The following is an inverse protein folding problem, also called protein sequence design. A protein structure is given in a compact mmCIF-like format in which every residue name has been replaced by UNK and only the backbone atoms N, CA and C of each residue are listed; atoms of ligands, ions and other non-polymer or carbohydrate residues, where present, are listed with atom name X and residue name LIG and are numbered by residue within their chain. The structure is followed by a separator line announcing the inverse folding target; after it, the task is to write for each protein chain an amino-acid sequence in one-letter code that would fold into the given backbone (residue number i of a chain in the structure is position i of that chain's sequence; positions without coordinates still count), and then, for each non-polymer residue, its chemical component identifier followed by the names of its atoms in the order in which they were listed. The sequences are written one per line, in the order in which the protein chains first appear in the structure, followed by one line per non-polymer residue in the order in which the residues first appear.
data_IF_150854241504
#
_entry.id   IF_150854241504
#
_cell.length_a   1.000
_cell.length_b   1.000
_cell.length_c   1.000
_cell.angle_alpha   90.00
_cell.angle_beta   90.00
_cell.angle_gamma   90.00
#
_symmetry.space_group_name_H-M   'P 1'
#
loop_
_entity.id
_entity.type
_entity.pdbx_description
1 polymer ?
#
# COMPACT_ATOMS: atom_id res chain seq x y z
N UNK A 1 21.55 26.29 -18.67
CA UNK A 1 21.22 24.83 -19.56
C UNK A 1 21.50 23.99 -18.83
N UNK A 2 22.21 23.67 -18.01
CA UNK A 2 22.93 22.47 -17.37
C UNK A 2 21.96 22.37 -16.61
N UNK A 3 21.94 23.42 -15.93
CA UNK A 3 21.08 23.01 -14.40
C UNK A 3 19.32 22.90 -14.51
N UNK A 4 19.11 22.98 -15.36
CA UNK A 4 17.34 22.81 -15.92
C UNK A 4 17.61 21.06 -16.53
N UNK A 5 18.52 20.64 -16.97
CA UNK A 5 18.90 19.04 -17.26
C UNK A 5 18.93 18.68 -16.19
N UNK A 6 19.67 18.97 -15.21
CA UNK A 6 20.45 18.08 -14.02
C UNK A 6 18.64 18.51 -12.93
N UNK A 7 17.99 19.19 -12.94
CA UNK A 7 16.76 19.49 -12.34
C UNK A 7 15.76 18.50 -12.92
N UNK A 8 15.86 18.14 -14.09
CA UNK A 8 14.86 17.21 -14.47
C UNK A 8 15.55 15.93 -14.37
N UNK A 9 16.85 15.75 -14.49
CA UNK A 9 17.30 14.38 -13.76
C UNK A 9 17.24 14.20 -12.52
N UNK A 10 17.64 14.85 -11.92
CA UNK A 10 17.04 14.65 -10.29
C UNK A 10 15.38 13.96 -9.58
N UNK A 11 14.71 15.13 -10.52
CA UNK A 11 13.14 14.68 -10.30
C UNK A 11 12.97 13.61 -11.07
N UNK A 12 13.55 13.05 -12.37
CA UNK A 12 13.32 11.84 -12.81
C UNK A 12 13.58 10.45 -12.04
N UNK A 13 15.32 10.65 -11.10
CA UNK A 13 15.78 9.68 -10.56
C UNK A 13 14.78 9.60 -8.92
N UNK A 14 14.41 10.92 -8.75
CA UNK A 14 13.47 10.74 -7.23
C UNK A 14 11.80 10.49 -7.61
N UNK A 15 11.61 10.24 -8.84
CA UNK A 15 10.37 9.70 -9.06
C UNK A 15 10.97 7.97 -9.28
N UNK A 16 11.58 7.87 -10.10
CA UNK A 16 12.23 6.16 -9.90
C UNK A 16 11.89 5.29 -8.61
N UNK A 17 13.09 6.13 -7.71
CA UNK A 17 13.10 5.34 -6.17
C UNK A 17 11.57 5.75 -5.68
N UNK A 18 10.76 6.94 -5.78
CA UNK A 18 9.29 7.00 -4.76
C UNK A 18 8.17 5.85 -6.30
N UNK A 19 8.60 5.50 -7.22
CA UNK A 19 7.48 4.32 -7.94
C UNK A 19 8.66 2.75 -7.56
N UNK A 20 9.39 2.77 -7.29
CA UNK A 20 10.10 1.31 -6.42
C UNK A 20 9.28 1.41 -4.91
N UNK A 21 9.47 1.97 -4.44
CA UNK A 21 8.85 2.51 -3.09
C UNK A 21 7.09 1.96 -2.59
N UNK A 22 6.77 2.20 -3.96
CA UNK A 22 5.60 2.08 -3.44
C UNK A 22 4.81 1.03 -4.50
N UNK A 23 5.54 0.58 -4.99
CA UNK A 23 5.35 -0.81 -5.84
C UNK A 23 6.01 -2.10 -5.23
N UNK A 24 6.82 -1.42 -4.24
CA UNK A 24 7.03 -2.90 -2.97
C UNK A 24 6.12 -2.98 -1.99
N UNK A 25 5.58 -1.46 -1.49
CA UNK A 25 4.64 -1.59 -0.18
C UNK A 25 3.24 -2.55 -1.28
N UNK A 26 2.67 -2.20 -1.61
CA UNK A 26 1.48 -2.35 -2.84
C UNK A 26 1.46 -4.11 -2.77
N UNK A 27 3.31 -5.14 -3.59
CA UNK A 27 3.32 -6.02 -3.42
C UNK A 27 3.25 -6.84 -1.96
N UNK A 28 3.90 -6.08 -1.23
CA UNK A 28 4.31 -7.08 0.21
C UNK A 28 2.61 -7.02 0.39
N UNK A 29 1.34 -6.11 0.92
CA UNK A 29 0.47 -5.88 1.45
C UNK A 29 -0.21 -7.40 0.59
N UNK A 30 -0.40 -7.27 -1.03
CA UNK A 30 -0.73 -8.22 -1.39
C UNK A 30 -0.10 -9.80 -1.00
N UNK A 31 1.15 -9.75 -1.30
CA UNK A 31 1.53 -10.77 -0.41
C UNK A 31 1.18 -11.40 1.07
N UNK A 32 1.06 -10.52 1.63
CA UNK A 32 0.56 -10.64 3.35
C UNK A 32 -0.79 -10.98 3.03
N UNK A 33 -2.35 -10.64 2.24
CA UNK A 33 -3.29 -10.93 1.73
C UNK A 33 -3.31 -12.25 1.72
N UNK A 34 -2.48 -12.69 0.22
CA UNK A 34 -2.89 -13.98 -0.19
C UNK A 34 -1.94 -15.06 1.40
N UNK A 35 -0.63 -14.81 1.70
CA UNK A 35 -0.68 -15.53 3.09
C UNK A 35 -1.83 -15.66 3.80
N UNK A 36 -3.04 -14.51 4.23
CA UNK A 36 -3.95 -14.89 5.32
C UNK A 36 -4.99 -15.64 4.31
N UNK A 37 -5.48 -15.81 3.41
CA UNK A 37 -5.96 -16.39 2.96
C UNK A 37 -5.49 -18.12 2.66
N UNK A 38 -4.56 -18.10 2.48
CA UNK A 38 -4.16 -19.31 2.63
C UNK A 38 -3.83 -19.96 3.96
N UNK A 39 -3.64 -18.85 4.62
CA UNK A 39 -3.31 -19.91 6.18
C UNK A 39 -5.16 -20.08 6.71
N UNK A 40 -6.08 -19.02 6.50
CA UNK A 40 -7.78 -19.30 6.89
C UNK A 40 -7.75 -20.22 5.95
N UNK A 41 -7.40 -21.07 4.87
CA UNK A 41 -7.77 -22.64 4.83
C UNK A 41 -6.30 -23.18 4.60
N UNK A 42 -5.81 -23.36 5.55
CA UNK A 42 -4.41 -24.43 5.77
C UNK A 42 -4.63 -24.65 4.12
N UNK A 43 -4.58 -24.21 3.78
CA UNK A 43 -3.38 -24.73 2.47
C UNK A 43 -2.47 -23.74 1.67
N UNK A 44 -1.62 -24.27 1.44
CA UNK A 44 -0.40 -23.89 0.74
C UNK A 44 -0.86 -23.40 -0.77
N UNK A 45 -1.64 -24.28 -1.71
CA UNK A 45 -2.22 -24.31 -2.69
C UNK A 45 -3.13 -22.99 -2.67
N UNK A 46 -3.90 -22.70 -1.97
CA UNK A 46 -4.71 -21.38 -1.96
C UNK A 46 -3.94 -20.37 -1.66
N UNK A 47 -2.99 -19.98 -1.31
CA UNK A 47 -2.09 -18.99 -0.82
C UNK A 47 -1.52 -18.57 -2.39
N UNK A 48 -0.90 -19.50 -2.97
CA UNK A 48 -0.48 -19.31 -4.84
C UNK A 48 -1.42 -19.08 -5.83
N UNK A 49 -2.61 -19.94 -5.55
CA UNK A 49 -3.62 -19.26 -5.67
C UNK A 49 -4.27 -18.05 -5.68
N UNK A 50 -4.00 -17.60 -4.86
CA UNK A 50 -4.61 -16.02 -4.76
C UNK A 50 -3.62 -15.15 -4.40
N UNK A 51 -1.92 -15.38 -4.77
CA UNK A 51 -1.25 -14.48 -4.67
C UNK A 51 -1.01 -14.52 -6.41
N UNK A 52 -0.93 -15.67 -7.39
CA UNK A 52 -1.26 -15.54 -8.25
C UNK A 52 -2.66 -14.56 -8.80
N UNK A 53 -3.42 -14.65 -8.57
CA UNK A 53 -4.81 -13.93 -9.20
C UNK A 53 -4.51 -12.69 -8.66
N UNK A 54 -4.13 -12.60 -7.66
CA UNK A 54 -3.80 -10.94 -7.45
C UNK A 54 -2.51 -9.69 -7.40
N UNK A 55 -1.87 -10.83 -8.57
CA UNK A 55 -0.88 -10.58 -9.16
C UNK A 55 -1.21 -10.09 -10.78
N UNK A 56 -1.95 -11.04 -11.21
CA UNK A 56 -2.66 -11.03 -11.86
C UNK A 56 -3.70 -9.20 -12.17
N UNK A 57 -4.71 -9.43 -11.10
CA UNK A 57 -5.56 -8.57 -10.79
C UNK A 57 -4.84 -7.00 -10.97
N UNK A 58 -3.45 -7.09 -10.09
CA UNK A 58 -2.78 -5.64 -10.18
C UNK A 58 -2.66 -4.74 -11.66
N UNK A 59 -2.87 -5.36 -12.67
CA UNK A 59 -3.34 -4.55 -13.50
C UNK A 59 -4.38 -3.73 -14.10
N UNK A 60 -4.99 -4.08 -13.47
CA UNK A 60 -6.43 -3.42 -13.04
C UNK A 60 -6.08 -2.20 -12.34
N UNK A 61 -6.64 -0.38 -12.94
CA UNK A 61 -6.06 0.39 -12.11
C UNK A 61 -7.59 0.38 -10.44
N UNK A 62 -8.29 0.18 -11.08
CA UNK A 62 -9.60 0.13 -10.20
C UNK A 62 -9.22 -1.25 -9.27
N UNK A 63 -8.69 -1.85 -9.61
CA UNK A 63 -8.44 -3.23 -8.21
C UNK A 63 -7.46 -2.50 -7.15
N UNK A 64 -6.26 -2.14 -7.78
CA UNK A 64 -4.92 -1.17 -6.97
C UNK A 64 -5.73 -0.18 -6.16
N UNK A 65 -6.83 0.59 -6.66
CA UNK A 65 -7.47 1.73 -6.09
C UNK A 65 -8.59 1.39 -5.09
N UNK A 66 -9.16 0.19 -5.28
CA UNK A 66 -10.06 -0.75 -3.98
C UNK A 66 -8.86 -1.03 -2.87
N UNK A 67 -8.08 -2.10 -3.46
CA UNK A 67 -6.60 -2.14 -2.51
C UNK A 67 -6.25 -1.49 -1.83
N UNK A 68 -5.68 0.00 -2.32
CA UNK A 68 -5.19 1.18 -1.79
C UNK A 68 -5.82 1.26 -0.27
N UNK A 69 -7.11 1.79 -0.09
CA UNK A 69 -8.23 2.17 0.22
C UNK A 69 -8.20 0.86 1.29
N UNK A 70 -8.36 0.16 0.91
CA UNK A 70 -8.87 -1.56 2.09
C UNK A 70 -7.72 -1.34 2.98
N UNK A 71 -6.29 -1.31 2.37
CA UNK A 71 -5.22 -1.29 3.04
C UNK A 71 -4.82 -0.42 4.07
N UNK A 72 -5.22 0.79 3.55
CA UNK A 72 -5.24 2.08 4.45
C UNK A 72 -5.79 1.81 5.38
N UNK A 73 -7.06 1.56 5.43
CA UNK A 73 -8.40 1.22 6.03
C UNK A 73 -7.72 -0.06 7.03
N UNK A 74 -7.41 -0.54 6.91
CA UNK A 74 -6.49 -2.04 7.95
C UNK A 74 -5.29 -1.65 8.82
N UNK A 75 -4.65 -0.77 8.08
CA UNK A 75 -3.95 0.17 9.07
C UNK A 75 -4.31 0.94 10.01
N UNK A 76 -5.29 1.34 9.57
CA UNK A 76 -5.64 2.39 11.22
C UNK A 76 -6.25 1.87 11.96
N UNK A 77 -7.26 0.81 11.36
CA UNK A 77 -7.90 0.15 12.12
C UNK A 77 -7.25 -0.86 12.94
N UNK A 78 -6.03 -1.37 12.76
CA UNK A 78 -5.40 -2.22 13.31
C UNK A 78 -4.41 -1.82 14.38
N UNK A 79 -4.27 -0.68 14.00
CA UNK A 79 -3.28 0.43 15.03
C UNK A 79 -4.24 0.79 16.01
N UNK A 80 -5.47 1.18 15.92
CA UNK A 80 -6.62 1.05 16.81
C UNK A 80 -7.02 0.12 17.77
N UNK A 81 -6.67 -1.24 17.09
CA UNK A 81 -7.32 -2.15 17.84
C UNK A 81 -5.97 -2.62 19.02
N UNK A 82 -5.02 -2.94 17.83
CA UNK A 82 -4.14 -2.74 19.17
C UNK A 82 -3.90 -2.03 20.31
N UNK A 83 -4.85 -1.12 20.34
CA UNK A 83 -5.10 -0.25 21.61
C UNK A 83 -5.94 -0.28 22.68
N UNK A 84 -7.04 -1.20 22.26
CA UNK A 84 -7.70 -1.97 23.51
C UNK A 84 -6.62 -2.85 24.73
N UNK A 85 -5.96 -1.88 25.14
CA UNK A 85 -4.90 -2.96 26.18
C UNK A 85 -5.68 -2.15 27.50
N UNK A 86 -6.68 -3.12 28.16
CA UNK A 86 -6.85 -2.41 29.37
C UNK A 86 -7.77 -1.20 30.36
N UNK A 87 -7.45 -0.07 29.71
CA UNK A 87 -7.80 1.52 30.10
C UNK A 87 -8.34 2.29 28.77
N UNK A 88 -9.00 1.81 28.29
CA UNK A 88 -9.63 2.01 26.99
C UNK A 88 -9.08 3.52 26.54
N UNK A 89 -9.78 4.22 25.62
CA UNK A 89 -9.03 4.96 24.10
C UNK A 89 -7.77 5.99 24.87
N UNK A 90 -6.95 5.95 24.72
CA UNK A 90 -5.97 6.69 25.25
C UNK A 90 -5.26 7.28 23.52
N UNK A 91 -5.04 8.78 23.96
CA UNK A 91 -4.37 9.79 23.24
C UNK A 91 -3.17 9.20 22.53
N UNK A 92 -2.46 8.38 22.90
CA UNK A 92 -1.36 8.27 22.21
C UNK A 92 -1.78 7.26 20.86
N UNK A 93 -2.79 6.06 21.71
CA UNK A 93 -3.43 5.52 20.10
C UNK A 93 -4.16 6.03 19.31
N UNK A 94 -5.10 7.12 19.18
CA UNK A 94 -5.51 7.99 18.50
C UNK A 94 -4.36 8.30 17.53
N UNK A 95 -3.34 9.02 18.74
CA UNK A 95 -2.43 9.90 17.63
C UNK A 95 -1.41 8.67 16.34
N UNK A 96 -1.78 7.69 17.32
CA UNK A 96 -0.93 6.97 16.03
C UNK A 96 -1.62 6.37 14.96
N UNK A 97 -2.59 6.16 15.19
CA UNK A 97 -3.81 5.62 14.02
C UNK A 97 -3.85 7.09 13.02
N UNK A 98 -3.92 8.04 13.36
CA UNK A 98 -3.56 9.28 12.63
C UNK A 98 -3.03 9.60 11.97
N UNK A 99 -1.18 9.17 12.66
CA UNK A 99 -0.44 9.22 12.07
C UNK A 99 -0.22 7.71 10.74
N UNK A 100 -0.98 7.03 11.23
CA UNK A 100 -0.85 5.84 10.14
C UNK A 100 -1.89 6.05 8.79
N UNK A 101 -2.92 6.68 9.39
CA UNK A 101 -3.25 6.95 8.40
C UNK A 101 -2.71 8.04 7.05
N UNK A 102 -2.24 9.20 7.89
CA UNK A 102 -1.33 10.09 7.22
C UNK A 102 -0.51 10.11 6.47
N UNK A 103 0.78 8.41 7.10
CA UNK A 103 1.61 7.68 6.12
C UNK A 103 1.16 7.31 5.03
N UNK A 104 0.63 5.65 5.74
CA UNK A 104 0.21 4.99 4.40
C UNK A 104 -1.04 5.68 3.81
N UNK A 105 -1.73 6.37 4.01
CA UNK A 105 -3.20 7.10 2.99
C UNK A 105 -1.98 7.66 2.15
N UNK A 106 -1.16 8.50 2.23
CA UNK A 106 -0.25 9.51 1.48
C UNK A 106 0.83 8.64 0.13
N UNK A 107 1.36 7.68 1.02
CA UNK A 107 2.02 6.37 0.32
C UNK A 107 1.04 5.40 -0.94
N UNK A 108 -0.20 5.29 -0.44
CA UNK A 108 -1.22 4.93 -1.30
C UNK A 108 -1.87 5.58 -2.17
N UNK A 109 -1.95 7.18 -1.74
CA UNK A 109 -1.96 8.40 -2.63
C UNK A 109 -1.31 8.30 -3.71
N UNK A 110 -0.05 8.72 -3.74
CA UNK A 110 0.94 8.61 -4.29
C UNK A 110 0.93 7.56 -5.05
N UNK A 111 0.50 6.34 -4.43
CA UNK A 111 0.29 5.07 -5.26
C UNK A 111 -0.54 5.22 -6.71
N UNK A 112 -1.49 6.04 -6.56
CA UNK A 112 -2.46 5.18 -7.84
C UNK A 112 -2.49 6.90 -8.32
N UNK A 113 -2.00 8.24 -8.79
CA UNK A 113 -1.31 8.81 -9.04
C UNK A 113 -0.30 8.30 -10.19
N UNK A 114 0.29 7.81 -9.56
CA UNK A 114 1.61 7.10 -10.79
C UNK A 114 0.84 5.85 -11.77
N UNK A 115 0.33 5.20 -11.12
CA UNK A 115 -0.16 3.70 -11.79
C UNK A 115 -1.61 4.43 -12.80
N UNK A 116 -2.07 5.40 -12.38
CA UNK A 116 -3.04 6.20 -13.58
C UNK A 116 -2.25 6.75 -14.34
N UNK A 117 -1.26 7.17 -14.18
CA UNK A 117 -0.10 8.00 -15.37
C UNK A 117 0.27 6.61 -16.19
N UNK A 118 0.35 5.48 -15.70
CA UNK A 118 0.85 4.07 -16.37
C UNK A 118 0.06 3.89 -17.21
N UNK A 119 -1.65 3.73 -16.44
CA UNK A 119 -2.49 2.78 -17.86
C UNK A 119 -3.46 4.30 -18.30
N UNK A 120 -3.25 5.08 -18.09
CA UNK A 120 -3.74 6.34 -19.06
C UNK A 120 -3.62 6.22 -20.09
N UNK A 121 -2.52 5.58 -20.51
CA UNK A 121 -1.74 5.02 -22.02
C UNK A 121 -2.52 4.15 -23.00
#
# INVERSE_FOLDING_TARGET
MSSTLESSHRRAIRREWSNRGMSLLFNFELTWLAGLAGFAAKSWLVFLAAFMLMMWLRRFPIFCLTMCVLFTANWVFSTWGLSYVDNGWSIRTVTLSVFAFVIFGWLHWRGLDELNDIYAR
#
